data_IF_893112525111
#
_entry.id   IF_893112525111
#
_cell.length_a   1.000
_cell.length_b   1.000
_cell.length_c   1.000
_cell.angle_alpha   90.00
_cell.angle_beta   90.00
_cell.angle_gamma   90.00
#
_symmetry.space_group_name_H-M   'P 1'
#
loop_
_entity.id
_entity.type
_entity.pdbx_description
1 polymer ?
#
# COMPACT_ATOMS: atom_id res chain seq x y z
N UNK A 1 -37.39 -7.88 0.05
CA UNK A 1 -35.96 -7.50 0.69
C UNK A 1 -35.62 -6.61 -0.87
N UNK A 2 -34.69 -6.20 -0.62
CA UNK A 2 -33.99 -5.58 -2.09
C UNK A 2 -32.63 -5.84 -1.99
N UNK A 3 -31.97 -5.81 -2.49
CA UNK A 3 -30.43 -5.52 -2.88
C UNK A 3 -29.58 -4.80 -3.44
N UNK A 4 -28.80 -4.23 -2.46
CA UNK A 4 -27.67 -3.83 -3.12
C UNK A 4 -26.48 -4.66 -3.74
N UNK A 5 -26.20 -3.57 -5.11
CA UNK A 5 -24.93 -4.34 -5.76
C UNK A 5 -23.60 -3.48 -5.63
N UNK A 6 -22.80 -3.84 -6.26
CA UNK A 6 -21.87 -2.97 -6.64
C UNK A 6 -21.65 -3.08 -8.25
N UNK A 7 -22.24 -3.49 -8.79
CA UNK A 7 -22.19 -3.48 -10.51
C UNK A 7 -23.23 -4.21 -11.02
N UNK A 8 -23.45 -4.37 -12.55
CA UNK A 8 -24.43 -4.58 -13.30
C UNK A 8 -23.96 -6.09 -13.42
N UNK A 9 -22.54 -6.26 -13.84
CA UNK A 9 -22.92 -7.92 -13.75
C UNK A 9 -23.57 -8.93 -12.35
N UNK A 10 -22.85 -8.52 -10.87
CA UNK A 10 -23.95 -8.94 -9.93
C UNK A 10 -25.09 -8.64 -10.09
N UNK A 11 -26.05 -7.70 -10.77
CA UNK A 11 -27.27 -7.62 -10.71
C UNK A 11 -27.91 -8.68 -11.56
N UNK A 12 -27.32 -9.07 -12.42
CA UNK A 12 -28.21 -9.32 -13.75
C UNK A 12 -27.60 -10.96 -13.37
N UNK A 13 -26.45 -11.50 -12.16
CA UNK A 13 -26.41 -12.75 -12.17
C UNK A 13 -27.70 -12.95 -11.08
N UNK A 14 -27.74 -12.23 -10.69
CA UNK A 14 -29.33 -12.07 -9.55
C UNK A 14 -30.50 -12.13 -10.27
N UNK A 15 -30.39 -11.76 -11.07
CA UNK A 15 -31.72 -11.88 -11.51
C UNK A 15 -32.16 -12.76 -12.64
N UNK A 16 -31.07 -13.65 -12.49
CA UNK A 16 -30.87 -14.96 -13.59
C UNK A 16 -31.29 -16.17 -12.45
N UNK A 17 -31.25 -15.89 -11.28
CA UNK A 17 -32.06 -16.74 -10.04
C UNK A 17 -33.40 -16.24 -9.64
N UNK A 18 -33.93 -15.28 -10.49
CA UNK A 18 -35.37 -14.79 -10.47
C UNK A 18 -35.28 -13.28 -9.28
N UNK A 19 -34.48 -12.95 -8.34
CA UNK A 19 -34.27 -11.31 -7.93
C UNK A 19 -34.09 -10.55 -8.63
N UNK A 20 -35.50 -9.88 -8.79
CA UNK A 20 -35.21 -8.50 -9.23
C UNK A 20 -35.23 -7.29 -8.69
N UNK A 21 -35.34 -7.15 -7.41
CA UNK A 21 -35.12 -5.97 -6.33
C UNK A 21 -33.89 -5.68 -6.50
N UNK A 22 -32.80 -5.03 -7.34
CA UNK A 22 -31.90 -5.01 -7.17
C UNK A 22 -31.38 -3.44 -7.63
N UNK A 23 -30.68 -2.97 -7.05
CA UNK A 23 -29.97 -1.24 -7.19
C UNK A 23 -28.55 -1.73 -7.18
N UNK A 24 -27.98 -0.88 -8.47
CA UNK A 24 -26.50 -1.04 -8.82
C UNK A 24 -25.87 0.46 -7.65
N UNK A 25 -25.64 0.41 -6.69
CA UNK A 25 -25.08 1.14 -5.93
C UNK A 25 -23.07 1.74 -6.00
N UNK A 26 -22.76 1.00 -6.88
CA UNK A 26 -21.18 1.23 -6.92
C UNK A 26 -20.56 0.41 -5.67
N UNK A 27 -19.00 0.72 -5.60
CA UNK A 27 -18.21 -0.02 -4.71
C UNK A 27 -18.32 1.41 -3.01
N UNK A 28 -18.74 0.80 -2.63
CA UNK A 28 -18.50 1.12 -1.11
C UNK A 28 -17.54 1.88 -0.62
N UNK A 29 -16.44 0.52 -1.09
CA UNK A 29 -14.91 1.01 -0.11
C UNK A 29 -14.42 2.14 -1.02
N UNK A 30 -14.85 3.18 -2.03
CA UNK A 30 -14.35 3.93 -2.25
C UNK A 30 -14.91 5.64 -1.36
N UNK A 31 -16.30 5.30 -1.11
CA UNK A 31 -16.77 6.26 0.12
C UNK A 31 -15.90 6.03 1.36
N UNK A 32 -15.86 5.32 1.85
CA UNK A 32 -14.22 5.10 3.43
C UNK A 32 -13.07 5.25 2.90
N UNK A 33 -12.71 5.08 1.64
CA UNK A 33 -11.60 5.59 1.35
C UNK A 33 -11.25 7.15 1.42
N UNK A 34 -12.28 7.86 1.31
CA UNK A 34 -12.56 9.09 1.54
C UNK A 34 -12.39 9.98 2.78
N UNK A 35 -13.02 8.79 3.69
CA UNK A 35 -13.19 8.91 5.24
C UNK A 35 -11.79 8.52 5.68
N UNK A 36 -11.22 7.68 5.57
CA UNK A 36 -9.91 6.77 5.67
C UNK A 36 -8.71 8.33 5.58
N UNK A 37 -8.94 8.86 4.08
CA UNK A 37 -8.23 10.83 3.81
C UNK A 37 -8.26 11.75 5.20
N UNK A 38 -9.56 12.20 5.42
CA UNK A 38 -10.14 12.86 6.09
C UNK A 38 -9.81 12.31 7.39
N UNK A 39 -10.04 10.96 7.93
CA UNK A 39 -9.47 11.12 9.65
C UNK A 39 -7.62 10.71 9.33
N UNK A 40 -6.92 10.48 8.73
CA UNK A 40 -5.24 10.32 8.52
C UNK A 40 -4.91 10.83 9.40
N UNK A 41 -4.19 10.49 10.32
CA UNK A 41 -3.32 10.55 11.37
C UNK A 41 -2.15 11.56 11.01
N UNK A 42 -2.08 12.66 11.91
CA UNK A 42 -0.70 13.41 11.21
C UNK A 42 0.67 12.38 12.27
N UNK A 43 1.98 12.26 11.68
CA UNK A 43 2.65 11.12 12.03
C UNK A 43 3.87 12.08 12.07
N UNK A 44 4.09 12.82 13.16
CA UNK A 44 5.53 13.88 12.80
C UNK A 44 7.25 13.16 12.80
N UNK A 45 7.23 11.76 13.25
CA UNK A 45 8.14 10.83 13.07
C UNK A 45 8.38 10.71 11.45
N UNK A 46 7.02 10.45 11.36
CA UNK A 46 7.35 9.74 9.70
C UNK A 46 7.65 11.18 8.71
N UNK A 47 6.93 12.51 9.23
CA UNK A 47 7.24 13.87 8.48
C UNK A 47 8.74 14.29 8.91
N UNK A 48 9.46 13.89 9.76
CA UNK A 48 10.34 14.25 9.81
C UNK A 48 11.08 13.05 9.21
N UNK A 49 11.20 11.74 8.91
CA UNK A 49 11.82 10.77 8.50
C UNK A 49 12.33 11.16 7.43
N UNK A 50 10.60 11.74 6.30
CA UNK A 50 10.76 12.38 5.02
C UNK A 50 11.53 13.36 4.39
N UNK A 51 11.24 14.65 5.79
CA UNK A 51 12.00 15.52 5.12
C UNK A 51 11.38 16.44 4.09
N UNK A 52 11.97 17.40 3.79
CA UNK A 52 11.27 18.67 2.68
C UNK A 52 11.41 17.75 1.58
N UNK A 53 12.57 17.06 0.45
CA UNK A 53 12.78 17.24 -0.13
C UNK A 53 13.30 15.49 -0.68
N UNK A 54 13.60 14.65 0.23
CA UNK A 54 13.72 13.37 -0.32
C UNK A 54 12.18 12.89 -0.77
N UNK A 55 12.86 11.68 -1.95
CA UNK A 55 12.03 10.94 -2.60
C UNK A 55 11.50 9.73 -2.06
N UNK A 56 10.56 9.44 -1.04
CA UNK A 56 10.37 8.66 -0.22
C UNK A 56 9.36 7.54 -0.83
N UNK A 57 9.68 6.15 -1.09
CA UNK A 57 8.94 5.05 -1.61
C UNK A 57 8.54 4.19 -0.28
N UNK A 58 6.74 4.10 -0.48
CA UNK A 58 5.96 3.54 0.91
C UNK A 58 5.66 2.06 0.47
N UNK A 59 6.35 1.02 0.70
CA UNK A 59 5.85 -0.19 0.64
C UNK A 59 4.97 -1.00 1.61
N UNK A 60 3.17 -0.67 1.43
CA UNK A 60 2.59 -1.19 2.37
C UNK A 60 1.99 -2.71 2.12
N UNK A 61 1.66 -3.10 2.59
CA UNK A 61 1.37 -5.13 3.35
C UNK A 61 2.29 -5.68 2.23
N UNK A 62 3.63 -5.71 2.62
CA UNK A 62 4.72 -6.46 1.75
C UNK A 62 4.43 -7.83 2.22
N UNK A 63 5.48 -8.28 1.72
CA UNK A 63 5.46 -9.78 1.78
C UNK A 63 7.16 -10.53 0.93
N UNK A 64 8.04 -11.62 2.07
CA UNK A 64 9.11 -11.79 1.19
C UNK A 64 9.54 -11.62 -0.01
N UNK A 65 8.29 -11.88 -0.88
CA UNK A 65 9.00 -11.80 -2.23
C UNK A 65 8.95 -10.35 -2.98
N UNK A 66 8.31 -9.44 -2.53
CA UNK A 66 7.65 -8.43 -2.84
C UNK A 66 9.03 -7.47 -2.59
N UNK A 67 9.69 -7.87 -1.24
CA UNK A 67 10.52 -7.12 -0.04
C UNK A 67 11.83 -7.50 -0.94
N UNK A 68 12.33 -8.71 -1.72
CA UNK A 68 13.83 -9.18 -2.64
C UNK A 68 13.23 -7.81 -3.58
N UNK A 69 12.48 -7.66 -4.20
CA UNK A 69 12.45 -7.09 -5.46
C UNK A 69 12.71 -5.17 -4.87
N UNK A 70 12.37 -4.76 -4.20
CA UNK A 70 12.40 -3.02 -3.64
C UNK A 70 13.51 -3.20 -3.22
N UNK A 71 14.19 -3.74 -1.89
CA UNK A 71 15.13 -3.71 -1.42
C UNK A 71 16.26 -4.15 -1.63
N UNK A 72 16.22 -4.67 -3.12
CA UNK A 72 17.27 -4.93 -4.01
C UNK A 72 17.60 -3.69 -4.69
N UNK A 73 16.71 -2.73 -5.43
CA UNK A 73 16.12 -1.49 -6.09
C UNK A 73 16.99 -0.70 -5.07
N UNK A 74 16.18 -0.35 -3.28
CA UNK A 74 16.32 0.50 -2.25
C UNK A 74 17.78 0.90 -2.26
N UNK A 75 18.56 -0.41 -1.91
CA UNK A 75 20.11 -0.53 -1.50
C UNK A 75 20.73 0.01 -2.69
N UNK A 76 20.72 -0.23 -4.20
CA UNK A 76 21.23 0.95 -5.40
C UNK A 76 21.30 1.96 -5.15
N UNK A 77 20.01 2.54 -4.57
CA UNK A 77 19.13 4.22 -5.25
C UNK A 77 19.47 4.83 -3.48
N UNK A 78 20.92 5.65 -3.87
CA UNK A 78 21.20 6.17 -2.32
C UNK A 78 20.04 7.37 -2.03
N UNK A 79 19.37 8.18 -3.13
CA UNK A 79 19.01 9.07 -3.04
C UNK A 79 17.38 8.94 -2.58
N UNK A 80 16.88 7.62 -2.56
CA UNK A 80 15.41 7.12 -2.11
C UNK A 80 15.63 6.80 -0.89
N UNK A 81 14.25 7.34 -0.22
CA UNK A 81 13.86 6.63 1.49
C UNK A 81 12.93 5.94 1.46
N UNK A 82 12.47 4.89 2.06
CA UNK A 82 11.87 3.57 2.15
C UNK A 82 10.87 3.87 3.14
N UNK A 83 9.90 3.83 3.13
CA UNK A 83 8.73 2.91 4.71
C UNK A 83 8.30 2.22 3.74
N UNK A 84 8.79 0.92 4.97
CA UNK A 84 8.24 -0.73 4.67
C UNK A 84 7.33 -0.78 5.68
N UNK A 85 6.34 -1.18 5.69
CA UNK A 85 5.14 -1.67 6.40
C UNK A 85 4.90 -3.14 5.88
N UNK A 86 5.17 -4.18 6.51
CA UNK A 86 4.88 -5.14 6.06
C UNK A 86 3.83 -5.75 6.43
N UNK A 87 3.61 -6.78 5.98
CA UNK A 87 1.74 -7.34 6.15
C UNK A 87 1.63 -8.28 7.68
N UNK A 88 2.86 -9.10 7.52
CA UNK A 88 3.40 -9.48 8.93
C UNK A 88 3.96 -9.27 9.64
N UNK A 89 3.79 -8.83 11.19
CA UNK A 89 4.56 -8.30 12.06
C UNK A 89 5.06 -9.02 13.10
N UNK A 90 5.69 -9.78 12.64
CA UNK A 90 6.45 -10.92 13.80
C UNK A 90 8.32 -10.72 13.71
N UNK A 91 9.22 -10.65 14.91
CA UNK A 91 10.03 -10.59 14.80
C UNK A 91 10.76 -11.02 14.01
N UNK A 92 10.95 -12.74 13.72
CA UNK A 92 10.99 -13.62 11.96
C UNK A 92 11.68 -12.56 11.26
N UNK A 93 10.19 -12.22 10.67
CA UNK A 93 9.85 -11.70 9.40
C UNK A 93 10.32 -10.03 9.46
N UNK A 94 10.71 -9.32 10.25
CA UNK A 94 11.19 -8.22 10.25
C UNK A 94 13.08 -8.62 10.55
N UNK A 95 13.40 -9.58 10.90
CA UNK A 95 14.44 -10.05 11.33
C UNK A 95 15.22 -9.82 9.50
N UNK A 96 14.61 -10.65 8.99
CA UNK A 96 14.71 -11.14 7.19
C UNK A 96 14.67 -9.68 6.83
N UNK A 97 13.71 -9.16 6.69
CA UNK A 97 13.85 -7.62 5.86
C UNK A 97 15.18 -6.86 6.48
N UNK A 98 15.54 -6.66 7.55
CA UNK A 98 16.41 -6.36 8.38
C UNK A 98 17.99 -7.15 7.55
N UNK A 99 18.05 -8.16 7.27
CA UNK A 99 19.00 -8.89 7.44
C UNK A 99 19.26 -8.85 5.46
N UNK A 100 18.25 -8.21 4.93
CA UNK A 100 18.25 -7.79 3.52
C UNK A 100 18.84 -6.34 3.43
N UNK A 101 18.59 -5.52 4.02
CA UNK A 101 19.01 -3.86 4.24
C UNK A 101 20.43 -3.92 4.61
N UNK A 102 21.36 -3.07 3.26
CA UNK A 102 22.26 -2.15 3.38
C UNK A 102 22.31 -1.03 4.01
N UNK A 103 21.57 0.35 4.03
CA UNK A 103 21.49 1.58 4.43
C UNK A 103 21.29 1.29 5.72
N UNK A 104 21.22 2.23 6.58
CA UNK A 104 21.03 2.64 7.75
C UNK A 104 19.03 2.56 8.05
N UNK A 105 18.79 1.94 9.14
CA UNK A 105 17.10 2.02 9.20
C UNK A 105 16.95 1.74 10.81
N UNK A 106 15.83 2.35 10.95
CA UNK A 106 15.27 2.17 12.24
C UNK A 106 13.67 1.54 12.30
N UNK A 107 13.40 0.56 13.18
CA UNK A 107 11.50 0.85 13.54
C UNK A 107 11.19 1.52 13.98
N UNK A 108 9.79 1.71 13.85
CA UNK A 108 9.09 2.64 14.23
C UNK A 108 8.76 3.02 15.60
N UNK A 109 8.50 1.77 16.26
CA UNK A 109 8.72 1.76 17.88
C UNK A 109 9.93 2.25 18.63
N UNK A 110 10.93 2.33 17.59
CA UNK A 110 12.17 2.41 18.49
C UNK A 110 12.42 4.01 17.70
N UNK A 111 12.03 4.81 16.88
CA UNK A 111 12.52 5.68 16.39
C UNK A 111 11.88 6.70 17.50
N UNK A 112 12.62 7.93 17.41
CA UNK A 112 13.10 9.17 17.91
C UNK A 112 13.17 10.42 17.40
N UNK A 113 13.08 11.47 17.66
CA UNK A 113 13.60 12.58 16.47
C UNK A 113 15.20 12.46 16.49
N UNK A 114 16.03 11.87 16.83
CA UNK A 114 17.41 11.89 16.86
C UNK A 114 17.45 11.02 15.50
N UNK A 115 17.19 9.96 15.80
CA UNK A 115 17.63 8.96 15.19
C UNK A 115 16.90 9.02 13.45
N UNK A 116 15.56 9.00 13.50
CA UNK A 116 14.65 8.96 12.42
C UNK A 116 15.56 9.79 11.48
N UNK A 117 16.42 11.13 11.57
CA UNK A 117 16.90 12.02 10.90
C UNK A 117 18.13 11.17 10.48
N UNK A 118 19.08 9.97 10.77
CA UNK A 118 20.35 9.38 10.42
C UNK A 118 20.23 8.37 9.42
N UNK A 119 18.45 8.33 9.26
CA UNK A 119 17.79 6.33 8.66
C UNK A 119 17.79 6.90 6.91
N UNK A 120 17.65 6.08 6.53
CA UNK A 120 17.26 6.00 4.79
C UNK A 120 16.23 5.02 5.17
N UNK A 121 16.03 4.41 5.57
CA UNK A 121 14.48 3.51 5.71
C UNK A 121 13.81 3.22 7.19
N UNK A 122 12.56 3.48 7.48
CA UNK A 122 11.70 3.24 8.58
C UNK A 122 11.11 2.20 8.12
N UNK A 123 10.82 1.18 8.86
CA UNK A 123 10.44 -0.35 9.03
C UNK A 123 8.97 0.16 10.01
N UNK A 124 7.91 0.25 9.91
CA UNK A 124 6.57 -0.32 10.29
C UNK A 124 6.62 -1.12 11.08
N UNK A 125 6.63 -1.67 12.53
CA UNK A 125 6.89 -2.50 13.27
C UNK A 125 5.54 -2.66 14.18
N UNK A 126 4.57 -1.17 14.06
CA UNK A 126 3.37 -1.64 14.68
C UNK A 126 2.02 -1.37 13.73
N UNK A 127 0.62 -1.75 14.08
CA UNK A 127 -0.71 -1.82 13.32
C UNK A 127 -1.21 -0.53 13.30
N UNK A 128 -2.23 -0.03 12.40
CA UNK A 128 -3.18 0.79 12.07
C UNK A 128 -2.67 2.47 11.92
N UNK A 129 -1.66 2.30 11.30
CA UNK A 129 -0.75 3.86 10.66
C UNK A 129 -0.53 3.63 8.87
N UNK A 130 -0.77 2.69 8.37
CA UNK A 130 -0.01 2.40 7.11
C UNK A 130 -1.32 3.35 6.07
N UNK A 131 -2.67 3.26 6.40
CA UNK A 131 -3.27 4.24 5.25
C UNK A 131 -3.16 5.79 5.98
N UNK A 132 -2.65 5.99 6.69
CA UNK A 132 -2.18 7.10 7.10
C UNK A 132 -0.70 7.73 6.60
N UNK A 133 0.39 6.64 6.41
CA UNK A 133 1.77 6.74 5.85
C UNK A 133 1.58 7.20 4.69
N UNK A 134 0.65 6.34 3.58
CA UNK A 134 0.62 6.68 2.20
C UNK A 134 0.54 8.35 1.39
N UNK A 135 0.49 8.97 2.64
CA UNK A 135 0.18 10.43 2.39
C UNK A 135 1.69 11.06 2.15
N UNK A 136 2.71 10.66 2.76
CA UNK A 136 4.27 10.86 2.89
C UNK A 136 4.82 10.34 1.89
N UNK A 137 4.76 9.63 0.87
CA UNK A 137 4.96 8.87 -0.09
C UNK A 137 4.92 9.42 -1.53
N UNK A 138 5.94 9.67 -2.69
CA UNK A 138 6.04 10.07 -3.91
C UNK A 138 5.31 8.89 -4.47
N UNK A 139 5.81 7.76 -4.18
CA UNK A 139 5.24 6.44 -4.73
C UNK A 139 4.88 5.09 -3.68
N UNK A 140 3.83 4.66 -3.70
CA UNK A 140 3.28 3.40 -3.18
C UNK A 140 3.16 2.52 -3.47
N UNK A 141 4.28 1.00 -3.53
CA UNK A 141 3.86 -0.09 -3.48
C UNK A 141 2.73 -0.91 -2.70
N UNK A 142 2.04 -1.61 -3.44
CA UNK A 142 0.84 -3.00 -2.58
C UNK A 142 1.51 -3.64 -2.63
N UNK A 143 2.11 -4.73 -1.49
CA UNK A 143 2.59 -5.88 -1.45
C UNK A 143 0.82 -7.21 -1.71
N UNK A 144 1.43 -8.15 -1.73
CA UNK A 144 1.12 -9.57 -2.38
C UNK A 144 0.75 -10.10 -3.10
N UNK A 145 1.15 -9.29 -4.47
CA UNK A 145 1.33 -9.15 -5.72
C UNK A 145 1.77 -10.52 -6.09
N UNK A 146 2.91 -11.13 -5.93
CA UNK A 146 3.77 -12.28 -6.16
C UNK A 146 3.01 -13.33 -5.78
N UNK A 147 2.10 -13.33 -4.65
CA UNK A 147 1.49 -14.14 -3.50
C UNK A 147 -0.01 -14.50 -4.29
N UNK A 148 -1.10 -14.05 -2.66
CA UNK A 148 -2.62 -14.48 -2.94
C UNK A 148 -3.53 -13.44 -3.61
N UNK A 149 -2.56 -12.38 -4.18
CA UNK A 149 -3.16 -11.31 -4.60
C UNK A 149 -2.49 -9.81 -3.68
N UNK A 150 -2.54 -8.74 -4.65
CA UNK A 150 -2.75 -7.49 -3.82
C UNK A 150 -3.72 -7.17 -2.99
N UNK A 151 -2.98 -6.64 -1.94
CA UNK A 151 -3.84 -5.54 -0.83
C UNK A 151 -4.97 -4.31 -1.26
N UNK A 152 -5.07 -4.05 -0.44
CA UNK A 152 -6.17 -2.60 -1.19
C UNK A 152 -5.18 -1.08 -1.21
N UNK A 153 -5.55 -1.06 -2.57
CA UNK A 153 -4.70 -0.24 -3.80
C UNK A 153 -5.31 1.25 -3.56
N UNK A 154 -6.81 1.54 -3.14
CA UNK A 154 -7.09 2.52 -2.76
C UNK A 154 -6.69 3.46 -1.67
N UNK A 155 -6.47 2.54 -0.42
CA UNK A 155 -5.52 3.29 0.87
C UNK A 155 -4.31 4.77 0.17
N UNK A 156 -3.63 3.99 -0.40
CA UNK A 156 -2.40 4.42 -1.73
C UNK A 156 -3.13 5.59 -2.22
N UNK A 157 -4.26 5.26 -3.46
CA UNK A 157 -4.51 5.81 -4.18
C UNK A 157 -5.06 7.18 -4.12
N UNK A 158 -6.03 7.37 -2.83
CA UNK A 158 -6.86 8.64 -2.47
C UNK A 158 -5.43 9.51 -2.08
N UNK A 159 -4.38 9.27 -1.86
CA UNK A 159 -3.53 10.45 -1.98
C UNK A 159 -2.77 11.54 -3.19
N UNK A 160 -2.95 10.55 -4.13
CA UNK A 160 -2.77 11.31 -5.42
C UNK A 160 -1.52 10.58 -5.87
N UNK A 161 -0.56 9.42 -5.40
CA UNK A 161 0.55 9.22 -5.53
C UNK A 161 0.61 7.76 -6.57
N UNK A 162 1.43 7.98 -7.59
CA UNK A 162 1.45 6.57 -8.35
C UNK A 162 1.46 5.29 -7.10
N UNK A 163 0.83 4.17 -7.65
CA UNK A 163 0.56 2.85 -7.16
C UNK A 163 1.05 1.79 -8.15
N UNK A 164 2.25 0.96 -7.45
CA UNK A 164 2.62 -0.25 -7.90
C UNK A 164 2.47 -1.22 -7.26
N UNK A 165 2.28 -2.33 -7.76
CA UNK A 165 1.62 -3.95 -7.31
C UNK A 165 2.13 -4.80 -8.22
N UNK A 166 2.47 -6.20 -7.47
CA UNK A 166 2.66 -7.28 -8.19
C UNK A 166 2.16 -7.78 -9.30
N UNK A 167 2.12 -9.17 -10.08
CA UNK A 167 1.40 -9.61 -11.07
C UNK A 167 -0.42 -9.56 -11.16
N UNK A 168 -0.21 -10.46 -9.90
CA UNK A 168 -1.76 -10.89 -9.64
C UNK A 168 -2.74 -10.10 -8.93
N UNK A 169 -3.30 -9.25 -9.60
CA UNK A 169 -3.97 -8.16 -9.92
C UNK A 169 -5.07 -8.53 -10.05
N UNK A 170 -5.50 -9.25 -11.54
CA UNK A 170 -6.59 -9.21 -12.10
C UNK A 170 -7.88 -9.62 -11.52
N UNK A 171 -8.03 -9.66 -9.97
CA UNK A 171 -9.43 -10.12 -9.48
C UNK A 171 -9.53 -8.68 -8.71
N UNK A 172 -8.87 -7.83 -8.39
CA UNK A 172 -9.16 -6.55 -8.19
C UNK A 172 -9.28 -5.31 -8.76
N UNK A 173 -10.73 -4.90 -9.34
CA UNK A 173 -11.64 -4.30 -10.62
C UNK A 173 -10.69 -2.48 -9.67
N UNK A 174 -10.50 -1.90 -8.79
CA UNK A 174 -9.80 -0.80 -8.42
C UNK A 174 -8.33 -0.82 -9.06
N UNK A 175 -7.57 -2.21 -8.95
CA UNK A 175 -6.40 -1.85 -9.47
C UNK A 175 -6.46 -1.76 -11.09
N UNK A 176 -6.91 -2.54 -11.51
CA UNK A 176 -7.93 -2.28 -13.38
C UNK A 176 -7.69 -1.37 -13.67
N UNK A 177 -8.76 -0.44 -12.97
CA UNK A 177 -9.56 1.07 -13.14
C UNK A 177 -8.39 2.01 -12.93
N UNK A 178 -7.89 1.81 -11.84
CA UNK A 178 -5.75 2.29 -11.88
C UNK A 178 -5.11 2.52 -13.08
N UNK A 179 -4.86 1.24 -13.49
CA UNK A 179 -3.92 1.01 -14.65
C UNK A 179 -4.65 1.63 -15.77
N UNK A 180 -5.89 1.63 -16.22
CA UNK A 180 -6.21 2.28 -17.33
C UNK A 180 -6.32 4.18 -17.05
N UNK A 181 -6.49 4.75 -15.65
CA UNK A 181 -6.28 5.38 -15.90
C UNK A 181 -4.70 6.12 -15.35
N UNK A 182 -3.61 5.47 -15.52
CA UNK A 182 -2.72 5.73 -15.50
C UNK A 182 -1.71 6.10 -14.17
N UNK A 183 -2.92 5.53 -13.32
CA UNK A 183 -2.55 5.95 -11.95
C UNK A 183 -1.85 4.99 -11.15
N UNK A 184 -1.98 3.61 -11.90
CA UNK A 184 -0.88 2.67 -11.18
C UNK A 184 0.22 1.98 -12.66
N UNK A 185 1.18 1.47 -12.44
CA UNK A 185 1.82 0.20 -12.59
C UNK A 185 1.83 -1.20 -11.99
N UNK A 186 2.33 -2.33 -13.08
CA UNK A 186 2.22 -3.67 -12.43
C UNK A 186 4.03 -3.50 -12.25
N UNK A 187 4.72 -4.10 -11.55
CA UNK A 187 5.84 -5.34 -11.45
C UNK A 187 5.74 -6.03 -12.50
N UNK A 188 6.58 -6.52 -12.70
CA UNK A 188 6.87 -8.11 -13.72
C UNK A 188 7.87 -8.98 -12.79
N UNK A 189 7.66 -10.12 -12.53
CA UNK A 189 8.92 -10.91 -12.74
C UNK A 189 9.96 -10.97 -13.53
N UNK A 190 10.96 -10.80 -13.31
CA UNK A 190 12.29 -11.33 -14.45
C UNK A 190 12.89 -12.50 -14.44
#
# INVERSE_FOLDING_TARGET
DHLFVQNEASKRYLSKIGISRVTVVGDTRFDRVLQIREEAKDLPLVKMFKGDNAFTFVAGSSWGPDEDLFLEYFNSHPEMKLIIAPHVIDENHLVEIISKLKRPYVRYTRADEKNVLKVDCLIIDCFGLLSSIYRYGEVAYIGGGFGVGIHNTLEAAVYGIPVIFGPKYQKFMEAIRLLEAKGAYRSEER
#
